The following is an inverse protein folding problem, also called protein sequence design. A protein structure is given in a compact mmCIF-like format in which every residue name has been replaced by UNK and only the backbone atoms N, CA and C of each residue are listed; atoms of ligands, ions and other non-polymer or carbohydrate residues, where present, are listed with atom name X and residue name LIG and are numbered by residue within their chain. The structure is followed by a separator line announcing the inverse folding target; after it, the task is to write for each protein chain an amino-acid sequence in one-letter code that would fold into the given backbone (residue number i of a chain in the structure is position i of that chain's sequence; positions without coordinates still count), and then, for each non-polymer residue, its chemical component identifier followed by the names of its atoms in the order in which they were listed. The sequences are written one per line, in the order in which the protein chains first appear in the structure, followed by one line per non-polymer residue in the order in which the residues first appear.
data_IF_434042475111
#
_entry.id   IF_434042475111
#
_cell.length_a   1.000
_cell.length_b   1.000
_cell.length_c   1.000
_cell.angle_alpha   90.00
_cell.angle_beta   90.00
_cell.angle_gamma   90.00
#
_symmetry.space_group_name_H-M   'P 1'
#
loop_
_entity.id
_entity.type
_entity.pdbx_description
1 polymer ?
#
# COMPACT_ATOMS: atom_id res chain seq x y z
N UNK A 1 -0.96 -20.40 29.40
CA UNK A 1 -1.07 -20.66 28.17
C UNK A 1 -1.32 -19.25 27.68
N UNK A 2 -0.54 -18.89 26.54
CA UNK A 2 -0.93 -17.15 26.14
C UNK A 2 -2.16 -17.66 25.49
N UNK A 3 -3.43 -16.65 24.91
CA UNK A 3 -4.52 -16.71 24.24
C UNK A 3 -4.00 -16.72 22.62
N UNK A 4 -4.65 -17.33 22.05
CA UNK A 4 -4.78 -17.54 20.15
C UNK A 4 -5.41 -16.14 20.20
N UNK A 5 -5.03 -15.12 19.39
CA UNK A 5 -4.95 -13.79 18.68
C UNK A 5 -5.88 -14.15 17.11
N UNK A 6 -7.04 -14.26 17.13
CA UNK A 6 -7.66 -14.16 16.12
C UNK A 6 -7.67 -12.16 15.33
N UNK A 7 -7.14 -12.75 13.70
CA UNK A 7 -7.37 -11.14 12.76
C UNK A 7 -8.31 -12.06 11.84
N UNK A 8 -8.93 -10.56 11.48
CA UNK A 8 -10.35 -10.57 10.72
C UNK A 8 -10.07 -9.75 9.65
N UNK A 9 -9.82 -10.54 7.98
CA UNK A 9 -9.32 -10.15 7.33
C UNK A 9 -7.76 -10.63 6.45
N UNK A 10 -7.81 -11.18 5.00
CA UNK A 10 -6.71 -11.11 4.49
C UNK A 10 -6.16 -10.40 3.35
N UNK A 11 -6.79 -9.10 3.63
CA UNK A 11 -6.17 -8.05 3.36
C UNK A 11 -4.39 -7.32 3.72
N UNK A 12 -3.90 -6.97 3.19
CA UNK A 12 -3.01 -6.43 3.79
C UNK A 12 -2.42 -6.11 5.09
N UNK A 13 -3.48 -5.00 5.28
CA UNK A 13 -3.33 -4.79 6.69
C UNK A 13 -3.41 -6.37 8.15
N UNK A 14 -4.37 -7.06 7.85
CA UNK A 14 -4.68 -8.36 8.34
C UNK A 14 -3.35 -8.79 8.40
N UNK A 15 -3.12 -9.37 6.80
CA UNK A 15 -1.78 -9.69 7.16
C UNK A 15 -0.40 -9.31 7.67
N UNK A 16 -0.30 -8.31 7.98
CA UNK A 16 0.96 -7.59 8.40
C UNK A 16 0.61 -7.69 9.79
N UNK A 17 -0.79 -7.28 10.45
CA UNK A 17 -0.92 -7.73 11.53
C UNK A 17 -0.81 -9.35 12.48
N UNK A 18 -1.22 -10.10 11.51
CA UNK A 18 -0.79 -11.36 11.98
C UNK A 18 0.57 -12.04 11.78
N UNK A 19 1.63 -11.29 10.63
CA UNK A 19 3.02 -11.67 10.30
C UNK A 19 3.30 -10.84 11.67
N UNK A 20 2.98 -9.88 12.53
CA UNK A 20 4.19 -8.63 13.07
C UNK A 20 3.69 -9.72 14.87
N UNK A 21 2.40 -10.15 15.10
CA UNK A 21 1.85 -10.90 16.52
C UNK A 21 2.49 -12.01 15.93
N UNK A 22 2.84 -12.62 15.10
CA UNK A 22 3.32 -13.99 15.07
C UNK A 22 4.24 -14.26 15.28
N UNK A 23 5.44 -13.42 14.82
CA UNK A 23 7.00 -13.46 14.42
C UNK A 23 7.47 -12.69 16.16
N UNK A 24 6.54 -12.00 17.13
CA UNK A 24 6.64 -12.16 18.20
C UNK A 24 6.37 -13.10 19.40
N UNK A 25 5.82 -14.28 19.12
CA UNK A 25 5.72 -15.66 19.31
C UNK A 25 4.23 -15.42 19.54
N UNK A 26 3.52 -15.11 18.91
CA UNK A 26 2.02 -15.21 19.71
C UNK A 26 1.51 -16.37 18.52
N UNK A 27 0.48 -16.80 19.08
CA UNK A 27 -0.21 -17.97 18.78
C UNK A 27 -1.46 -17.14 17.71
N UNK A 28 -1.43 -17.03 16.26
CA UNK A 28 -2.23 -16.19 15.18
C UNK A 28 -3.40 -17.39 14.92
N UNK A 29 -4.59 -17.03 14.57
CA UNK A 29 -5.76 -17.50 13.76
C UNK A 29 -6.17 -16.27 12.63
N UNK A 30 -5.77 -15.95 11.69
CA UNK A 30 -6.24 -15.20 10.25
C UNK A 30 -7.54 -16.01 9.85
N UNK A 31 -8.69 -15.18 9.62
CA UNK A 31 -10.10 -15.83 9.18
C UNK A 31 -9.97 -14.77 7.51
N UNK A 32 -10.01 -15.23 6.71
CA UNK A 32 -10.51 -14.27 5.57
C UNK A 32 -11.71 -15.05 4.44
N UNK A 33 -13.09 -14.30 4.42
CA UNK A 33 -13.96 -14.23 4.33
C UNK A 33 -14.21 -15.29 1.86
N UNK A 34 -13.26 -14.49 1.92
CA UNK A 34 -13.36 -15.31 0.64
C UNK A 34 -11.80 -16.04 0.17
N UNK A 35 -10.80 -15.23 -0.52
CA UNK A 35 -9.32 -15.73 -0.21
C UNK A 35 -8.89 -14.76 -0.15
N UNK A 36 -6.87 -15.10 -0.05
CA UNK A 36 -6.26 -13.47 0.47
C UNK A 36 -6.08 -13.37 -0.76
N UNK A 37 -6.07 -11.75 -0.20
CA UNK A 37 -6.43 -10.73 -0.95
C UNK A 37 -6.95 -10.11 -2.14
N UNK A 38 -8.35 -10.77 -2.00
CA UNK A 38 -10.14 -10.91 -2.70
C UNK A 38 -10.18 -9.20 -2.75
N UNK A 39 -9.72 -8.74 -1.58
CA UNK A 39 -10.13 -6.82 -1.47
C UNK A 39 -9.26 -6.38 -2.60
N UNK A 40 -9.02 -5.46 -2.22
CA UNK A 40 -8.24 -3.86 -2.62
C UNK A 40 -6.71 -4.18 -2.85
N UNK A 41 -6.23 -5.34 -1.84
CA UNK A 41 -4.93 -5.63 -2.16
C UNK A 41 -4.37 -6.64 -2.87
N UNK A 42 -5.35 -7.09 -3.99
CA UNK A 42 -5.13 -8.29 -4.88
C UNK A 42 -5.06 -7.21 -6.23
N UNK A 43 -4.48 -6.22 -6.62
CA UNK A 43 -4.79 -5.25 -7.32
C UNK A 43 -3.17 -5.24 -8.01
N UNK A 44 -2.66 -4.77 -9.00
CA UNK A 44 -1.42 -4.76 -9.86
C UNK A 44 -0.33 -3.45 -9.42
N UNK A 45 -1.33 -2.38 -8.97
CA UNK A 45 -0.39 -1.21 -8.52
C UNK A 45 0.23 -1.43 -6.92
N UNK A 46 1.79 -1.21 -6.90
CA UNK A 46 2.25 -1.73 -5.12
C UNK A 46 3.36 -0.22 -5.26
N UNK A 47 2.70 0.65 -5.65
CA UNK A 47 3.86 1.62 -5.26
C UNK A 47 3.57 2.24 -3.31
N UNK A 48 5.17 2.05 -3.33
CA UNK A 48 5.22 2.36 -2.20
C UNK A 48 5.87 3.82 -2.21
N UNK A 49 4.81 4.51 -2.65
CA UNK A 49 5.20 6.42 -2.40
C UNK A 49 5.30 7.03 -1.40
N UNK A 50 5.77 7.99 -0.81
CA UNK A 50 6.17 9.02 0.19
C UNK A 50 4.71 10.06 -0.26
N UNK A 51 4.05 10.14 0.73
CA UNK A 51 3.28 11.68 0.50
C UNK A 51 4.90 12.75 0.70
N UNK A 52 4.01 13.60 -1.04
CA UNK A 52 4.66 14.99 -0.78
C UNK A 52 5.14 16.13 0.83
N UNK A 53 6.26 16.03 0.19
CA UNK A 53 6.99 17.02 2.15
C UNK A 53 6.57 17.63 2.54
N UNK A 54 6.13 18.17 1.77
CA UNK A 54 5.49 19.74 1.79
C UNK A 54 4.44 19.17 3.21
N UNK A 55 4.23 20.47 4.30
CA UNK A 55 2.94 20.41 5.35
C UNK A 55 3.29 19.11 6.16
N UNK A 56 4.56 18.72 6.72
CA UNK A 56 4.78 17.36 7.41
C UNK A 56 3.98 17.14 8.80
N UNK A 57 3.43 16.45 8.74
CA UNK A 57 2.55 15.70 9.59
C UNK A 57 2.37 14.42 10.13
N UNK A 58 1.78 14.08 11.20
CA UNK A 58 2.20 12.59 11.69
C UNK A 58 1.97 11.31 10.82
N UNK A 59 1.16 11.21 9.96
CA UNK A 59 0.89 10.57 8.64
C UNK A 59 2.16 10.45 7.73
N UNK A 60 2.70 11.43 7.47
CA UNK A 60 4.03 11.61 6.54
C UNK A 60 5.07 10.86 7.32
N UNK A 61 5.28 10.88 8.56
CA UNK A 61 6.28 10.48 9.31
C UNK A 61 6.00 9.58 9.61
N UNK A 62 4.99 8.50 10.15
CA UNK A 62 4.04 7.34 9.96
C UNK A 62 4.87 6.74 8.67
N UNK A 63 4.05 6.98 7.81
CA UNK A 63 4.26 6.52 6.29
C UNK A 63 6.04 6.76 6.20
N UNK A 64 7.13 7.79 6.63
CA UNK A 64 8.27 7.55 6.18
C UNK A 64 9.11 6.35 6.66
N UNK A 65 8.51 6.22 8.09
CA UNK A 65 9.14 5.15 9.17
C UNK A 65 8.76 4.03 8.14
N UNK A 66 7.38 3.54 8.08
CA UNK A 66 7.70 2.27 7.35
C UNK A 66 8.38 2.46 5.84
N UNK A 67 8.50 3.62 5.47
CA UNK A 67 9.24 2.79 3.87
C UNK A 67 10.45 2.95 4.43
N UNK A 68 11.17 3.58 5.57
CA UNK A 68 12.51 3.44 5.50
C UNK A 68 12.93 2.44 6.17
N UNK A 69 11.89 1.41 6.64
CA UNK A 69 11.68 -0.21 7.48
C UNK A 69 11.93 -1.31 5.97
N UNK A 70 11.07 -0.60 5.02
CA UNK A 70 10.49 -1.32 4.37
C UNK A 70 11.43 -2.53 3.17
N UNK A 71 12.40 -2.16 3.14
CA UNK A 71 13.63 -3.15 2.93
C UNK A 71 14.05 -3.98 3.60
N UNK A 72 13.71 -4.15 4.96
CA UNK A 72 14.16 -5.35 5.82
C UNK A 72 12.96 -5.77 6.37
N UNK A 73 12.14 -5.37 6.82
CA UNK A 73 10.75 -5.66 7.02
C UNK A 73 10.07 -6.98 5.74
N UNK A 74 10.49 -6.48 4.45
CA UNK A 74 9.92 -7.16 3.33
C UNK A 74 10.92 -8.67 3.33
N UNK A 75 12.61 -8.26 3.22
CA UNK A 75 13.69 -9.18 3.54
C UNK A 75 13.35 -10.27 4.58
N UNK A 76 12.84 -10.12 5.81
CA UNK A 76 12.73 -11.08 7.05
C UNK A 76 11.07 -11.55 6.44
N UNK A 77 10.00 -10.99 5.58
CA UNK A 77 9.06 -11.76 5.48
C UNK A 77 9.38 -12.84 4.18
N UNK A 78 9.64 -12.46 3.17
CA UNK A 78 10.05 -13.24 2.47
C UNK A 78 11.39 -14.80 2.92
N UNK A 79 12.42 -14.30 3.53
CA UNK A 79 12.87 -15.31 4.17
C UNK A 79 12.22 -16.40 4.98
N UNK A 80 11.41 -15.74 5.71
CA UNK A 80 10.07 -16.51 7.04
C UNK A 80 9.63 -17.65 5.88
N UNK A 81 8.89 -17.15 4.48
CA UNK A 81 7.91 -17.90 3.90
C UNK A 81 8.45 -18.47 3.04
N UNK A 82 9.64 -18.55 2.40
CA UNK A 82 10.69 -19.04 1.28
C UNK A 82 9.40 -18.38 -0.31
N UNK A 83 9.15 -17.05 -0.11
CA UNK A 83 8.04 -16.72 -1.28
C UNK A 83 8.90 -15.14 -1.19
N UNK A 84 9.38 -15.04 -2.68
CA UNK A 84 9.86 -13.06 -2.69
C UNK A 84 8.48 -12.30 -2.93
N UNK A 85 8.20 -11.24 -2.19
CA UNK A 85 7.54 -10.53 -1.89
C UNK A 85 7.05 -9.59 -3.36
N UNK A 86 8.33 -9.47 -4.09
CA UNK A 86 8.80 -8.47 -5.64
C UNK A 86 8.83 -7.53 -4.78
N UNK A 87 9.43 -7.41 -3.73
CA UNK A 87 10.00 -5.60 -3.22
C UNK A 87 11.48 -5.03 -3.61
N UNK A 88 11.16 -4.29 -4.27
CA UNK A 88 12.52 -3.45 -4.74
C UNK A 88 12.67 -2.02 -4.43
N UNK A 89 13.55 -1.12 -4.30
CA UNK A 89 13.97 0.71 -4.19
C UNK A 89 14.11 0.28 -5.62
N UNK A 90 13.60 1.42 -6.37
CA UNK A 90 13.70 1.37 -7.45
C UNK A 90 13.66 2.83 -8.01
N UNK A 91 12.94 3.50 -6.86
CA UNK A 91 12.81 4.91 -7.24
C UNK A 91 12.00 5.11 -7.89
N UNK A 92 11.60 6.83 -7.95
CA UNK A 92 10.53 6.92 -9.22
C UNK A 92 10.89 8.35 -9.72
N UNK A 93 10.34 8.09 -11.19
CA UNK A 93 10.46 9.90 -11.82
C UNK A 93 9.01 10.27 -12.49
N UNK A 94 9.70 11.59 -12.31
CA UNK A 94 8.07 12.48 -12.14
C UNK A 94 8.36 13.09 -13.14
N UNK A 95 7.67 13.76 -14.17
CA UNK A 95 7.75 14.47 -15.24
C UNK A 95 7.67 15.60 -14.75
N UNK A 96 7.99 16.99 -14.71
CA UNK A 96 7.77 18.29 -14.14
C UNK A 96 6.79 19.64 -15.22
N UNK A 97 5.82 19.82 -14.74
CA UNK A 97 5.00 20.99 -15.73
C UNK A 97 5.70 21.98 -15.75
N UNK A 98 5.62 22.74 -17.09
CA UNK A 98 6.21 23.82 -17.41
C UNK A 98 6.02 24.81 -16.01
N UNK A 99 6.72 25.72 -15.79
CA UNK A 99 6.42 26.72 -14.76
C UNK A 99 6.32 25.92 -12.71
N UNK A 100 6.74 24.93 -13.18
CA UNK A 100 6.31 24.17 -11.56
C UNK A 100 7.94 24.18 -10.74
N UNK A 101 8.75 24.39 -11.44
CA UNK A 101 10.54 24.58 -11.45
C UNK A 101 10.64 24.97 -9.37
N UNK A 102 9.95 26.18 -9.21
CA UNK A 102 10.05 26.88 -7.78
C UNK A 102 9.20 25.90 -6.64
N UNK A 103 8.12 25.51 -7.37
CA UNK A 103 7.56 24.62 -6.32
C UNK A 103 8.20 23.13 -6.16
N UNK A 104 9.00 22.83 -7.11
CA UNK A 104 9.85 21.40 -6.74
C UNK A 104 11.14 21.94 -6.13
N UNK A 105 12.00 23.02 -6.47
CA UNK A 105 12.92 23.66 -5.41
C UNK A 105 12.37 23.03 -4.18
N UNK A 106 10.96 24.07 -3.90
CA UNK A 106 10.52 23.66 -2.37
C UNK A 106 10.57 21.94 -1.93
N UNK A 107 9.60 21.25 -2.75
CA UNK A 107 9.35 20.05 -2.57
C UNK A 107 10.84 19.51 -2.05
N UNK A 108 11.81 19.79 -2.52
CA UNK A 108 13.42 19.23 -2.57
C UNK A 108 13.39 19.59 -1.05
N UNK A 109 13.56 20.88 -0.87
CA UNK A 109 14.15 21.51 0.50
C UNK A 109 13.41 20.87 1.64
N UNK A 110 11.99 20.92 1.33
CA UNK A 110 11.30 19.54 2.25
C UNK A 110 11.33 18.56 2.73
N UNK A 111 12.01 17.90 1.60
CA UNK A 111 12.09 16.42 1.52
C UNK A 111 13.75 16.40 2.12
N UNK A 112 14.66 17.25 2.25
CA UNK A 112 15.99 17.51 2.87
C UNK A 112 15.90 17.42 4.34
N UNK A 113 14.44 18.31 4.86
CA UNK A 113 14.42 18.57 6.27
C UNK A 113 13.91 17.41 6.84
N UNK A 114 12.91 16.61 5.98
CA UNK A 114 12.60 15.08 6.41
C UNK A 114 12.98 13.98 6.58
N UNK A 115 13.78 13.82 5.33
CA UNK A 115 14.17 12.39 4.86
C UNK A 115 15.32 11.84 4.97
N UNK A 116 16.06 10.92 5.36
CA UNK A 116 17.17 10.16 5.37
C UNK A 116 17.94 10.97 4.14
N UNK A 117 19.58 11.38 4.29
CA UNK A 117 20.65 11.61 3.26
C UNK A 117 19.66 10.51 2.32
N UNK A 118 20.60 9.70 2.40
CA UNK A 118 20.45 8.57 1.13
C UNK A 118 19.23 8.86 -0.19
N UNK A 119 17.80 8.61 0.94
CA UNK A 119 16.68 8.83 0.18
C UNK A 119 16.33 10.24 -0.51
N UNK A 120 17.57 10.80 -1.11
CA UNK A 120 17.20 12.45 -1.27
C UNK A 120 16.44 12.64 -2.57
N UNK A 121 16.00 14.02 -3.29
CA UNK A 121 15.12 14.21 -4.36
C UNK A 121 15.80 15.32 -5.18
N UNK A 122 15.55 15.34 -6.44
CA UNK A 122 16.59 15.93 -7.21
C UNK A 122 16.03 16.56 -8.52
N UNK A 123 16.03 17.71 -9.12
CA UNK A 123 15.73 17.75 -10.47
C UNK A 123 16.88 17.45 -11.42
N UNK A 124 16.52 17.02 -12.40
CA UNK A 124 17.56 16.47 -13.31
C UNK A 124 17.11 16.56 -15.14
N UNK A 125 17.48 17.18 -15.91
CA UNK A 125 17.23 17.06 -17.43
C UNK A 125 17.50 15.94 -18.15
N UNK A 126 18.13 15.07 -17.64
CA UNK A 126 18.42 13.63 -18.15
C UNK A 126 18.45 12.64 -17.25
N UNK A 127 17.56 12.21 -16.94
CA UNK A 127 17.42 11.04 -16.13
C UNK A 127 17.85 9.56 -16.86
N UNK A 128 18.57 8.98 -15.82
CA UNK A 128 19.04 7.54 -16.39
C UNK A 128 18.69 7.08 -15.88
N UNK A 129 17.59 6.17 -16.74
CA UNK A 129 16.38 4.72 -16.72
C UNK A 129 16.05 4.25 -17.93
N UNK A 130 15.71 2.62 -17.74
CA UNK A 130 15.22 2.26 -19.13
C UNK A 130 13.43 3.02 -19.34
N UNK A 131 12.68 3.23 -18.25
CA UNK A 131 11.43 4.04 -18.17
C UNK A 131 11.62 5.12 -17.68
N UNK A 132 11.40 6.15 -18.95
CA UNK A 132 11.36 7.76 -18.54
C UNK A 132 9.59 8.07 -19.10
N UNK A 133 9.17 8.86 -18.53
CA UNK A 133 7.66 9.33 -19.01
C UNK A 133 8.28 10.76 -20.10
N UNK A 134 7.42 11.30 -20.80
CA UNK A 134 7.31 12.28 -21.19
C UNK A 134 7.31 13.88 -20.28
N UNK A 135 8.33 14.68 -20.71
CA UNK A 135 8.30 15.52 -19.61
C UNK A 135 7.98 16.78 -20.77
N UNK A 136 7.20 17.65 -20.64
CA UNK A 136 6.97 19.00 -21.19
C UNK A 136 7.53 20.20 -21.36
N UNK A 137 8.30 20.28 -19.97
CA UNK A 137 9.14 21.41 -19.88
C UNK A 137 10.84 20.74 -19.49
N UNK A 138 10.88 19.10 -19.91
CA UNK A 138 11.65 18.79 -20.37
C UNK A 138 13.14 18.21 -18.69
N UNK A 139 12.25 18.81 -18.17
CA UNK A 139 12.69 18.78 -16.13
C UNK A 139 11.98 17.40 -16.17
N UNK A 140 12.59 16.61 -14.92
CA UNK A 140 11.89 15.48 -14.41
C UNK A 140 12.54 15.68 -13.25
N UNK A 141 11.39 15.58 -12.18
CA UNK A 141 11.48 15.14 -10.57
C UNK A 141 11.96 13.63 -10.20
N UNK A 142 12.98 13.05 -9.55
CA UNK A 142 13.68 11.84 -9.04
C UNK A 142 13.26 11.38 -7.90
N UNK A 143 13.03 10.85 -6.87
CA UNK A 143 13.48 10.71 -5.65
C UNK A 143 13.85 8.65 -5.65
N UNK A 144 14.72 8.46 -4.73
CA UNK A 144 15.09 7.67 -4.21
C UNK A 144 14.44 6.67 -3.08
N UNK A 145 13.34 7.32 -2.71
CA UNK A 145 12.54 6.63 -1.01
C UNK A 145 11.42 5.52 -1.82
N UNK A 146 11.60 5.92 -2.88
CA UNK A 146 10.14 4.91 -3.56
C UNK A 146 10.65 3.74 -3.77
N UNK A 147 9.52 2.78 -3.17
CA UNK A 147 9.72 1.45 -3.72
C UNK A 147 8.67 0.88 -4.40
N UNK A 148 8.93 -0.04 -4.89
CA UNK A 148 7.63 -1.24 -5.85
C UNK A 148 7.59 -2.41 -4.69
N UNK A 149 6.12 -3.09 -5.09
CA UNK A 149 5.99 -4.23 -4.28
C UNK A 149 4.81 -4.63 -5.26
N UNK A 150 5.42 -6.41 -5.44
CA UNK A 150 3.63 -6.91 -5.70
C UNK A 150 2.96 -7.41 -4.91
N UNK A 151 1.71 -6.68 -5.34
CA UNK A 151 0.54 -6.56 -4.25
C UNK A 151 0.46 -7.68 -3.78
N UNK A 152 -0.19 -9.20 -5.30
CA UNK A 152 -0.04 -10.55 -4.91
C UNK A 152 0.87 -11.18 -4.57
N UNK A 153 1.94 -11.38 -4.68
CA UNK A 153 3.05 -11.65 -4.28
C UNK A 153 3.15 -11.22 -2.86
N UNK A 154 3.24 -9.95 -2.32
CA UNK A 154 3.35 -9.75 -0.88
C UNK A 154 2.46 -10.16 -0.01
N UNK A 155 0.94 -10.38 -0.51
CA UNK A 155 0.10 -11.45 -0.17
C UNK A 155 0.37 -12.61 0.15
N UNK A 156 0.79 -13.03 -0.73
CA UNK A 156 1.12 -14.45 -0.62
C UNK A 156 2.82 -15.16 0.08
N UNK A 157 3.73 -13.94 0.21
CA UNK A 157 4.81 -14.16 1.21
C UNK A 157 4.20 -13.62 2.72
N UNK A 158 3.29 -12.91 2.96
CA UNK A 158 2.95 -12.81 4.36
C UNK A 158 2.26 -13.81 4.88
N UNK A 159 1.35 -14.63 4.05
CA UNK A 159 0.68 -15.90 3.87
C UNK A 159 1.60 -17.01 4.37
N UNK A 160 2.73 -17.13 3.58
CA UNK A 160 3.54 -18.19 3.78
C UNK A 160 3.98 -18.12 5.29
N UNK A 161 4.89 -16.97 5.42
CA UNK A 161 5.66 -16.48 6.45
C UNK A 161 4.72 -16.59 7.80
N UNK A 162 3.59 -16.26 7.96
CA UNK A 162 2.55 -16.58 9.12
C UNK A 162 2.41 -18.13 8.75
N UNK A 163 1.84 -18.68 8.31
CA UNK A 163 2.62 -20.35 8.78
C UNK A 163 3.44 -20.66 8.65
N UNK A 164 4.59 -20.73 8.26
CA UNK A 164 6.22 -21.16 8.42
C UNK A 164 6.03 -21.09 10.24
N UNK A 165 5.62 -20.16 10.82
CA UNK A 165 6.16 -19.47 12.29
C UNK A 165 4.71 -19.96 13.22
N UNK A 166 4.36 -21.35 12.31
CA UNK A 166 2.85 -21.37 13.49
C UNK A 166 1.53 -20.97 13.38
N UNK A 167 1.17 -19.76 12.72
CA UNK A 167 0.08 -19.10 12.35
C UNK A 167 -0.89 -19.88 11.73
N UNK A 168 -1.99 -19.81 11.94
CA UNK A 168 -3.31 -20.39 11.02
C UNK A 168 -3.88 -19.29 10.05
N UNK A 169 -4.19 -19.83 8.66
CA UNK A 169 -4.81 -18.92 7.90
C UNK A 169 -6.36 -19.72 6.94
N UNK A 170 -7.33 -18.93 7.80
CA UNK A 170 -8.77 -20.30 7.11
C UNK A 170 -9.39 -19.41 5.97
N UNK A 171 -9.23 -19.57 4.74
CA UNK A 171 -10.15 -18.80 3.60
C UNK A 171 -11.02 -19.80 3.61
N UNK A 172 -12.08 -18.65 2.78
CA UNK A 172 -13.87 -18.67 2.61
C UNK A 172 -14.16 -19.00 3.67
N UNK A 173 -13.87 -18.28 5.10
CA UNK A 173 -15.09 -18.52 6.26
C UNK A 173 -14.40 -16.73 6.84
N UNK A 174 -15.60 -16.66 7.42
CA UNK A 174 -15.65 -14.77 8.17
C UNK A 174 -15.18 -15.42 9.65
N UNK A 175 -14.47 -14.35 9.88
CA UNK A 175 -14.14 -14.71 11.78
C UNK A 175 -15.23 -14.81 12.38
N UNK A 176 -15.18 -15.13 13.53
CA UNK A 176 -16.48 -15.08 14.65
C UNK A 176 -16.32 -14.03 15.30
N UNK A 177 -17.61 -13.59 15.42
CA UNK A 177 -17.61 -12.03 16.58
C UNK A 177 -17.15 -12.43 18.20
N UNK A 178 -15.72 -12.37 18.09
CA UNK A 178 -15.17 -12.89 19.71
C UNK A 178 -13.83 -12.14 19.39
N UNK A 179 -13.47 -11.24 20.30
CA UNK A 179 -12.05 -10.77 20.58
C UNK A 179 -10.99 -10.26 19.04
N UNK A 180 -10.90 -9.57 18.36
CA UNK A 180 -10.35 -9.94 17.42
C UNK A 180 -9.43 -8.46 16.81
N UNK A 181 -8.73 -8.74 15.85
CA UNK A 181 -8.22 -6.95 14.86
C UNK A 181 -9.50 -7.75 14.06
N UNK A 182 -9.81 -6.32 13.37
CA UNK A 182 -10.65 -5.88 12.07
C UNK A 182 -9.95 -5.63 11.21
N UNK A 183 -9.66 -6.59 10.27
CA UNK A 183 -8.72 -5.56 8.97
C UNK A 183 -9.90 -5.95 7.68
N UNK A 184 -11.16 -5.97 7.79
CA UNK A 184 -12.14 -6.27 6.86
C UNK A 184 -12.42 -5.64 6.03
N UNK A 185 -11.58 -4.58 5.09
CA UNK A 185 -11.43 -3.55 3.95
C UNK A 185 -12.61 -2.47 4.13
N UNK A 186 -13.04 -2.51 2.86
CA UNK A 186 -14.66 -1.69 3.19
C UNK A 186 -15.53 -1.61 3.79
N UNK A 187 -16.11 -3.01 3.70
CA UNK A 187 -17.45 -3.72 4.11
C UNK A 187 -16.90 -3.17 6.13
N UNK A 188 -15.76 -3.35 6.38
CA UNK A 188 -15.29 -3.11 8.09
C UNK A 188 -15.63 -1.49 8.47
N UNK A 189 -15.73 -0.97 7.63
CA UNK A 189 -15.39 1.00 7.31
C UNK A 189 -16.94 1.16 7.82
N UNK A 190 -18.24 0.87 7.47
CA UNK A 190 -19.53 1.66 7.92
C UNK A 190 -19.44 2.13 9.51
N UNK A 191 -19.23 1.54 10.29
CA UNK A 191 -19.09 1.91 11.79
C UNK A 191 -18.61 3.16 12.08
N UNK A 192 -17.63 3.94 11.16
CA UNK A 192 -16.76 4.50 11.75
C UNK A 192 -16.82 5.49 10.24
N UNK A 193 -17.89 5.54 9.46
CA UNK A 193 -18.22 6.59 8.81
C UNK A 193 -17.21 6.64 7.57
N UNK A 194 -16.56 5.71 7.38
CA UNK A 194 -15.77 5.34 6.06
C UNK A 194 -16.92 4.87 5.06
N UNK A 195 -15.85 4.61 3.47
CA UNK A 195 -16.70 4.58 2.55
C UNK A 195 -15.76 3.91 1.66
N UNK A 196 -15.91 2.67 0.93
CA UNK A 196 -15.59 2.28 -0.76
C UNK A 196 -15.37 3.35 -1.57
N UNK A 197 -13.99 3.20 -1.85
CA UNK A 197 -13.81 3.88 -3.89
C UNK A 197 -13.07 2.82 -4.43
N UNK A 198 -14.11 2.27 -5.54
CA UNK A 198 -13.24 1.55 -6.49
C UNK A 198 -11.88 2.55 -7.43
N UNK A 199 -11.22 1.38 -7.58
CA UNK A 199 -9.99 1.98 -8.66
C UNK A 199 -9.82 0.58 -9.45
N UNK A 200 -9.44 0.71 -10.27
CA UNK A 200 -8.85 -0.11 -11.94
C UNK A 200 -7.20 -0.08 -12.00
N UNK A 201 -6.95 -1.17 -12.55
CA UNK A 201 -5.38 -1.56 -12.79
C UNK A 201 -4.96 -2.07 -13.99
N UNK A 202 -4.15 -2.26 -14.70
CA UNK A 202 -4.27 -3.41 -15.93
C UNK A 202 -2.26 -3.58 -15.51
N UNK A 203 -1.93 -4.70 -15.83
CA UNK A 203 -0.86 -5.30 -16.22
C UNK A 203 -0.63 -5.44 -17.42
N UNK A 204 0.53 -5.29 -17.94
CA UNK A 204 1.60 -5.54 -19.24
C UNK A 204 2.23 -6.74 -19.39
N UNK A 205 2.81 -7.23 -20.23
CA UNK A 205 4.16 -7.87 -20.26
C UNK A 205 4.89 -7.14 -21.10
N UNK A 206 6.05 -6.50 -20.29
CA UNK A 206 7.33 -5.73 -20.69
C UNK A 206 8.13 -5.90 -19.78
N UNK A 207 9.40 -6.45 -19.93
CA UNK A 207 10.38 -6.67 -18.67
C UNK A 207 10.81 -5.27 -18.60
N UNK A 208 11.07 -4.49 -18.03
CA UNK A 208 11.79 -3.45 -17.16
C UNK A 208 12.02 -3.83 -15.62
N UNK A 209 12.26 -4.46 -15.06
CA UNK A 209 12.17 -4.97 -13.57
C UNK A 209 13.16 -4.06 -13.07
N UNK A 210 14.28 -3.18 -13.41
CA UNK A 210 15.36 -2.70 -12.92
C UNK A 210 15.04 -0.89 -12.76
N UNK A 211 14.10 -0.49 -13.62
CA UNK A 211 13.17 0.48 -13.86
C UNK A 211 12.63 1.37 -13.08
N UNK A 212 12.56 2.67 -12.67
CA UNK A 212 12.40 2.95 -11.59
C UNK A 212 10.74 3.21 -11.61
N UNK A 213 9.85 3.63 -10.90
CA UNK A 213 8.37 3.75 -11.43
C UNK A 213 8.39 4.99 -11.65
N UNK A 214 7.00 5.21 -12.61
CA UNK A 214 6.62 6.54 -13.09
C UNK A 214 5.35 7.16 -12.23
N UNK A 215 5.60 8.32 -12.19
CA UNK A 215 4.13 8.59 -11.56
C UNK A 215 3.66 10.01 -12.24
N UNK A 216 2.54 9.68 -13.18
CA UNK A 216 2.39 11.04 -14.04
C UNK A 216 0.84 11.51 -14.40
N UNK A 217 0.37 12.31 -13.97
CA UNK A 217 -1.05 12.83 -13.87
C UNK A 217 -1.94 11.75 -13.57
N UNK A 218 -1.67 11.73 -12.30
CA UNK A 218 -2.71 10.43 -11.42
C UNK A 218 -2.46 9.24 -11.63
N UNK A 219 -1.39 8.45 -12.82
CA UNK A 219 -1.37 7.50 -12.96
C UNK A 219 -0.15 7.07 -13.19
N UNK A 220 0.22 5.58 -12.35
CA UNK A 220 1.58 4.96 -11.43
C UNK A 220 1.54 3.99 -12.83
N UNK A 221 2.57 3.91 -13.14
CA UNK A 221 3.60 2.69 -13.96
C UNK A 221 4.61 2.30 -13.09
N UNK A 222 4.80 0.93 -12.75
CA UNK A 222 5.58 0.45 -12.05
C UNK A 222 5.58 -1.10 -12.74
N UNK A 223 7.34 -0.69 -12.76
CA UNK A 223 7.62 -2.30 -13.74
C UNK A 223 8.05 -3.14 -12.15
N UNK A 224 7.59 -4.58 -12.32
CA UNK A 224 7.79 -5.72 -11.50
C UNK A 224 8.74 -6.49 -11.89
N UNK A 225 9.44 -7.27 -10.70
CA UNK A 225 10.09 -8.36 -10.78
C UNK A 225 10.05 -9.56 -12.29
N UNK A 226 8.76 -9.55 -12.18
CA UNK A 226 8.66 -10.53 -13.28
C UNK A 226 8.59 -10.53 -14.83
N UNK A 227 8.98 -9.31 -15.10
CA UNK A 227 8.88 -9.11 -16.45
C UNK A 227 7.27 -8.56 -16.92
N UNK A 228 7.24 -7.64 -15.82
CA UNK A 228 5.47 -7.00 -15.99
C UNK A 228 5.47 -5.69 -15.73
N UNK A 229 4.53 -5.06 -16.23
CA UNK A 229 4.48 -3.41 -15.92
C UNK A 229 2.98 -3.38 -15.23
N UNK A 230 2.88 -2.51 -14.42
CA UNK A 230 1.19 -2.35 -13.37
C UNK A 230 1.18 -1.09 -13.92
N UNK A 231 -0.12 -0.46 -14.47
CA UNK A 231 -0.38 0.36 -14.87
C UNK A 231 -1.72 1.08 -13.59
N UNK A 232 -1.63 1.80 -13.30
CA UNK A 232 -3.22 2.22 -12.35
C UNK A 232 -3.41 3.68 -12.52
N UNK A 233 -4.13 4.50 -11.49
CA UNK A 233 -5.46 3.60 -11.15
C UNK A 233 -6.24 5.07 -11.26
N UNK A 234 -7.75 4.19 -11.77
CA UNK A 234 -9.18 4.60 -11.97
C UNK A 234 -9.28 5.48 -10.41
N UNK A 235 -10.28 6.49 -9.85
CA UNK A 235 -10.64 6.57 -8.81
C UNK A 235 -11.96 7.26 -9.04
N UNK A 236 -13.00 6.14 -8.49
CA UNK A 236 -14.74 6.38 -8.90
C UNK A 236 -15.35 6.00 -7.13
N UNK A 237 -15.85 7.67 -6.79
CA UNK A 237 -16.72 7.17 -5.89
C UNK A 237 -18.11 6.58 -5.63
N UNK A 238 -18.82 5.99 -4.87
CA UNK A 238 -19.74 5.59 -5.14
C UNK A 238 -20.36 4.67 -5.92
N UNK A 239 -19.02 3.95 -6.94
CA UNK A 239 -18.85 2.95 -7.65
C UNK A 239 -18.59 1.58 -6.37
N UNK A 240 -19.33 0.63 -6.52
CA UNK A 240 -19.00 -0.80 -5.19
C UNK A 240 -18.94 -2.26 -6.50
N UNK A 241 -18.81 -1.93 -7.76
CA UNK A 241 -18.97 -3.25 -8.43
C UNK A 241 -17.44 -3.46 -8.54
N UNK A 242 -17.04 -4.62 -8.69
CA UNK A 242 -15.63 -5.10 -8.95
C UNK A 242 -15.12 -5.15 -10.62
N UNK A 243 -16.39 -4.91 -11.78
CA UNK A 243 -16.07 -5.17 -13.14
C UNK A 243 -14.83 -4.10 -13.51
N UNK A 244 -13.89 -4.29 -14.64
CA UNK A 244 -13.55 -3.36 -15.19
C UNK A 244 -14.20 -2.92 -15.88
N UNK A 245 -14.22 -1.37 -16.35
CA UNK A 245 -14.79 -1.08 -17.78
C UNK A 245 -14.05 0.26 -18.69
N UNK A 246 -14.63 1.01 -19.75
CA UNK A 246 -13.81 2.22 -20.46
C UNK A 246 -12.77 2.81 -19.67
N UNK A 247 -13.18 3.16 -18.32
CA UNK A 247 -12.10 4.44 -17.83
C UNK A 247 -10.91 3.71 -17.29
N UNK A 248 -10.92 2.30 -17.57
CA UNK A 248 -9.48 2.16 -17.38
C UNK A 248 -8.51 1.55 -18.72
N UNK A 249 -9.77 1.47 -20.08
CA UNK A 249 -8.71 1.76 -21.31
C UNK A 249 -8.19 3.14 -21.58
N UNK A 250 -8.84 4.02 -20.94
CA UNK A 250 -8.46 5.28 -21.28
C UNK A 250 -7.00 5.84 -20.20
N UNK A 251 -7.24 4.87 -19.28
CA UNK A 251 -6.37 4.96 -17.84
C UNK A 251 -4.40 4.31 -18.92
N UNK A 252 -5.23 3.13 -19.13
CA UNK A 252 -3.78 2.36 -20.06
C UNK A 252 -3.42 3.11 -21.58
N UNK A 253 -4.75 3.92 -22.81
CA UNK A 253 -4.56 4.86 -23.35
C UNK A 253 -3.34 6.02 -23.11
N UNK A 254 -3.66 6.60 -22.05
CA UNK A 254 -2.76 7.61 -21.32
C UNK A 254 -1.53 7.27 -20.43
N UNK A 255 -1.33 6.37 -19.86
CA UNK A 255 -0.14 5.19 -19.51
C UNK A 255 1.01 5.38 -20.78
N UNK A 256 0.50 4.43 -22.16
CA UNK A 256 1.27 4.92 -22.99
C UNK A 256 2.08 6.05 -23.68
N UNK A 257 1.07 7.37 -24.11
CA UNK A 257 1.42 8.39 -24.57
C UNK A 257 1.76 9.16 -23.29
N UNK A 258 1.94 9.19 -22.07
CA UNK A 258 3.21 9.38 -21.04
C UNK A 258 4.30 8.58 -21.09
N UNK A 259 4.12 7.30 -21.93
CA UNK A 259 5.71 6.20 -21.38
C UNK A 259 5.54 5.91 -22.91
N UNK A 260 6.05 6.43 -23.34
CA UNK A 260 6.22 5.65 -25.09
C UNK A 260 6.63 4.38 -25.32
N UNK A 261 7.53 3.76 -24.12
CA UNK A 261 8.12 2.38 -23.90
C UNK A 261 6.84 1.81 -23.90
N UNK A 262 6.00 2.04 -23.36
CA UNK A 262 4.64 1.09 -23.19
C UNK A 262 3.67 1.06 -24.60
N UNK A 263 4.20 1.29 -25.86
CA UNK A 263 3.23 1.68 -26.64
C UNK A 263 2.80 0.04 -27.55
N UNK A 264 3.62 -0.72 -27.64
CA UNK A 264 3.13 -2.01 -27.89
C UNK A 264 3.12 -3.14 -27.04
N UNK A 265 3.15 -2.57 -25.73
CA UNK A 265 3.23 -3.82 -24.90
C UNK A 265 1.78 -4.60 -24.89
N UNK A 266 2.04 -5.28 -24.91
CA UNK A 266 0.35 -6.31 -24.68
C UNK A 266 0.02 -6.17 -22.97
N UNK A 267 -1.28 -5.79 -23.12
CA UNK A 267 -2.52 -6.05 -21.69
C UNK A 267 -2.51 -7.66 -21.36
N UNK A 268 -1.88 -8.13 -20.18
CA UNK A 268 -2.26 -9.64 -20.03
C UNK A 268 -3.59 -9.70 -18.85
N UNK A 269 -3.29 -8.89 -17.78
CA UNK A 269 -4.15 -8.61 -17.18
C UNK A 269 -5.44 -7.07 -16.80
N UNK A 270 -6.45 -7.54 -16.37
CA UNK A 270 -7.09 -6.31 -15.85
C UNK A 270 -7.93 -6.75 -14.68
N UNK A 271 -8.11 -5.77 -13.43
CA UNK A 271 -8.44 -5.61 -12.49
C UNK A 271 -9.18 -4.44 -11.46
N UNK A 272 -10.43 -5.03 -10.91
CA UNK A 272 -10.82 -3.88 -10.23
C UNK A 272 -11.31 -4.07 -8.63
N UNK A 273 -10.93 -2.96 -7.72
CA UNK A 273 -11.28 -3.48 -6.55
C UNK A 273 -12.03 -2.38 -5.60
N UNK A 274 -12.48 -2.55 -4.72
CA UNK A 274 -12.94 -1.15 -4.19
C UNK A 274 -11.70 -1.21 -2.71
N UNK A 275 -11.61 0.57 -2.44
CA UNK A 275 -10.32 0.74 -1.40
C UNK A 275 -11.02 1.25 -0.19
N UNK A 276 -10.62 0.64 0.54
CA UNK A 276 -10.87 1.31 1.76
C UNK A 276 -10.85 2.68 2.39
N UNK A 277 -11.74 3.33 2.35
CA UNK A 277 -11.41 4.89 2.35
C UNK A 277 -11.99 5.73 3.94
N UNK A 278 -11.01 5.43 5.16
CA UNK A 278 -11.71 6.12 6.25
C UNK A 278 -11.98 7.52 5.70
N UNK A 279 -12.70 7.94 6.66
CA UNK A 279 -13.09 9.57 6.65
C UNK A 279 -12.54 10.69 6.68
N UNK A 280 -11.00 10.41 7.73
CA UNK A 280 -9.95 10.84 8.44
C UNK A 280 -9.07 11.15 7.23
N UNK A 281 -8.75 10.55 5.89
CA UNK A 281 -8.14 9.87 4.91
C UNK A 281 -6.90 9.41 5.25
N UNK A 282 -6.48 8.96 6.37
CA UNK A 282 -5.71 8.47 7.18
C UNK A 282 -6.15 7.01 8.00
N UNK A 283 -5.26 5.81 7.60
CA UNK A 283 -5.46 4.60 8.67
C UNK A 283 -6.39 4.57 9.97
N UNK A 284 -7.32 3.43 10.00
CA UNK A 284 -7.76 3.28 11.40
C UNK A 284 -7.35 2.36 12.14
N UNK A 285 -6.42 2.99 13.40
CA UNK A 285 -5.56 1.85 14.06
C UNK A 285 -5.80 1.67 15.74
N UNK A 286 -5.63 1.20 16.29
CA UNK A 286 -6.44 1.00 17.86
C UNK A 286 -7.59 0.26 18.02
N UNK A 287 -7.75 0.44 19.45
CA UNK A 287 -9.27 -0.53 20.26
C UNK A 287 -10.43 -0.13 19.59
N UNK A 288 -11.43 -1.12 19.16
CA UNK A 288 -12.99 -0.79 19.16
C UNK A 288 -13.38 0.13 20.04
N UNK A 289 -13.75 1.51 19.83
CA UNK A 289 -14.48 2.28 20.57
C UNK A 289 -16.27 1.09 21.02
N UNK A 290 -16.18 0.76 22.22
CA UNK A 290 -17.03 0.64 23.06
C UNK A 290 -16.95 -0.81 22.77
N UNK A 291 -16.10 -1.94 22.39
CA UNK A 291 -16.06 -3.47 21.99
C UNK A 291 -14.66 -3.78 22.61
N UNK A 292 -14.53 -4.25 24.14
CA UNK A 292 -13.47 -4.56 24.73
C UNK A 292 -12.95 -5.47 24.34
N UNK A 293 -11.86 -5.58 23.80
CA UNK A 293 -10.71 -6.65 23.30
C UNK A 293 -11.01 -6.61 21.68
N UNK A 294 -11.79 -5.77 21.25
CA UNK A 294 -11.50 -5.95 19.89
C UNK A 294 -10.44 -4.43 19.23
N UNK A 295 -9.99 -4.53 18.49
CA UNK A 295 -9.33 -3.76 17.55
C UNK A 295 -9.34 -3.61 16.14
N UNK A 296 -9.17 -1.85 15.86
CA UNK A 296 -9.44 -2.00 14.29
C UNK A 296 -7.81 -1.76 13.38
N UNK A 297 -7.43 -2.28 12.68
CA UNK A 297 -6.47 -2.39 11.26
C UNK A 297 -7.31 -1.80 9.85
N UNK A 298 -7.65 -0.44 9.43
CA UNK A 298 -7.96 -0.68 8.50
C UNK A 298 -8.14 0.97 7.74
N UNK A 299 -8.35 0.95 6.59
CA UNK A 299 -9.01 2.51 5.97
C UNK A 299 -7.25 2.82 5.75
N UNK A 300 -6.82 1.33 4.95
CA UNK A 300 -5.70 1.89 4.34
C UNK A 300 -5.60 2.92 2.69
N UNK A 301 -6.29 2.99 2.23
CA UNK A 301 -6.84 3.55 1.19
C UNK A 301 -6.02 3.26 -0.13
N UNK A 302 -4.74 4.78 0.01
CA UNK A 302 -3.58 4.25 -1.54
C UNK A 302 -2.62 3.73 -1.02
N UNK A 303 -2.70 4.16 0.16
CA UNK A 303 -1.16 3.61 1.23
C UNK A 303 -1.29 2.67 2.52
N UNK A 304 -2.50 2.07 1.62
CA UNK A 304 -2.18 0.34 2.76
C UNK A 304 -0.51 -0.12 2.75
N UNK A 305 -0.36 -0.47 1.15
CA UNK A 305 0.71 -1.30 1.28
C UNK A 305 2.04 -0.70 1.81
N UNK A 306 2.54 0.44 1.12
CA UNK A 306 3.35 1.29 2.26
C UNK A 306 3.24 1.73 3.73
N UNK A 307 2.06 1.24 4.45
CA UNK A 307 2.05 1.88 5.82
C UNK A 307 2.31 0.36 6.19
N UNK A 308 1.58 -0.69 6.10
CA UNK A 308 0.99 -1.61 6.63
C UNK A 308 2.47 -2.24 7.97
N UNK A 309 3.24 -2.13 7.10
CA UNK A 309 4.63 -2.69 8.60
C UNK A 309 4.22 -1.77 10.08
N UNK A 310 4.14 -0.50 9.62
CA UNK A 310 4.27 0.28 10.81
C UNK A 310 2.81 0.16 11.56
N UNK A 311 1.62 0.09 10.70
CA UNK A 311 0.49 -0.38 11.31
C UNK A 311 0.53 -1.57 12.36
N UNK A 312 0.63 -2.62 11.54
CA UNK A 312 1.46 -3.82 12.58
C UNK A 312 2.08 -3.74 13.40
N UNK A 313 3.19 -2.85 13.62
CA UNK A 313 4.02 -2.77 14.71
C UNK A 313 3.26 -2.00 15.80
N UNK A 314 2.87 -0.53 15.73
CA UNK A 314 2.32 0.40 16.15
C UNK A 314 0.83 -1.08 16.87
N UNK A 315 -0.15 -1.84 16.47
CA UNK A 315 -1.07 -2.15 17.12
C UNK A 315 0.01 -3.10 17.60
N UNK A 316 0.66 -4.08 17.78
CA UNK A 316 1.40 -5.17 18.56
C UNK A 316 2.11 -4.58 19.36
N UNK A 317 2.54 -3.65 19.69
CA UNK A 317 3.12 -2.40 20.60
C UNK A 317 1.65 -2.34 22.23
N UNK A 318 0.89 -1.92 21.14
CA UNK A 318 -0.14 -1.71 22.00
C UNK A 318 -1.23 -2.67 22.60
N UNK A 319 -1.00 -3.66 22.11
CA UNK A 319 -1.22 -5.14 22.16
C UNK A 319 -1.06 -5.95 23.26
N UNK A 320 0.55 -5.72 22.99
CA UNK A 320 0.66 -6.85 23.72
C UNK A 320 1.78 -6.12 24.97
N UNK A 321 2.54 -4.64 25.16
CA UNK A 321 3.07 -3.88 25.62
C UNK A 321 2.63 -2.99 26.38
N UNK A 322 0.97 -2.55 25.59
CA UNK A 322 0.45 -1.28 26.18
C UNK A 322 1.00 -0.27 25.67
N UNK A 323 2.19 0.07 25.26
CA UNK A 323 2.98 0.84 24.58
C UNK A 323 2.14 1.89 23.56
N UNK A 324 1.35 2.24 23.73
CA UNK A 324 0.66 3.12 22.39
C UNK A 324 1.59 4.46 21.80
N UNK A 325 1.74 4.14 20.70
CA UNK A 325 2.53 4.75 19.42
C UNK A 325 1.69 5.40 18.23
N UNK A 326 -0.08 5.19 18.68
CA UNK A 326 -0.57 5.25 17.40
C UNK A 326 -0.93 6.86 17.17
N UNK A 327 -0.82 7.50 16.08
CA UNK A 327 -1.20 8.99 15.95
C UNK A 327 -2.51 9.53 16.44
N UNK A 328 -2.99 10.52 17.18
CA UNK A 328 -4.19 10.80 17.66
C UNK A 328 -5.24 10.81 16.38
N UNK A 329 -4.86 10.76 15.37
CA UNK A 329 -5.22 11.05 14.13
C UNK A 329 -5.68 9.99 13.00
N UNK A 330 -5.19 8.31 13.84
CA UNK A 330 -5.34 6.97 13.51
C UNK A 330 -6.70 6.52 14.35
N UNK A 331 -6.29 6.71 16.07
CA UNK A 331 -7.36 5.99 16.28
C UNK A 331 -9.02 6.24 16.31
N UNK A 332 -9.56 4.88 15.97
CA UNK A 332 -11.19 4.62 15.92
C UNK A 332 -12.01 5.51 16.47
N UNK A 333 -12.83 6.53 15.33
CA UNK A 333 -13.83 6.80 16.23
C UNK A 333 -14.86 6.86 15.52
N UNK A 334 -16.20 5.99 16.33
CA UNK A 334 -17.15 5.93 15.55
C UNK A 334 -17.69 6.85 15.27
N UNK A 335 -18.81 6.50 14.01
CA UNK A 335 -20.48 7.57 13.67
C UNK A 335 -21.12 8.12 14.61
N UNK A 336 -21.17 9.16 14.74
CA UNK A 336 -22.12 10.24 15.37
C UNK A 336 -23.30 10.13 14.95
N UNK A 337 -24.44 8.86 15.82
CA UNK A 337 -25.27 8.89 15.68
C UNK A 337 -26.16 7.35 14.14
N UNK A 338 -24.70 6.30 15.21
CA UNK A 338 -25.21 5.15 14.61
C UNK A 338 -25.51 3.95 16.10
#
# INVERSE_FOLDING_TARGET
MASEITVAGGGIFGLACAWELTRRGRKVRLFEADRIGAGASGGHVGALAPHAPENWNDKKQVQLDALVAATDWWAEVGAAGGVDPGYARTGRIQPVAPGAEARMAERIRAARAHWPQWAGMELTERPQAALVPVSPSGLWLVDRLTARISPRRAGAALAAAIRAQGGEIVEGQAAPDAPAIWATGAAGLAPFGGNGVKGQSALLALDMADAPQVFADGIHVIPHADGTVAIGSTTERDVLDRRTDEQLEAVIDKARVLCPALADAPVIDRWAGIRPRARSRAPLVGPWPGRPGHYVANGGFKIGLAMAPAIAAMLADLMLEGRDRIPPGFWPKLRAGG
#
